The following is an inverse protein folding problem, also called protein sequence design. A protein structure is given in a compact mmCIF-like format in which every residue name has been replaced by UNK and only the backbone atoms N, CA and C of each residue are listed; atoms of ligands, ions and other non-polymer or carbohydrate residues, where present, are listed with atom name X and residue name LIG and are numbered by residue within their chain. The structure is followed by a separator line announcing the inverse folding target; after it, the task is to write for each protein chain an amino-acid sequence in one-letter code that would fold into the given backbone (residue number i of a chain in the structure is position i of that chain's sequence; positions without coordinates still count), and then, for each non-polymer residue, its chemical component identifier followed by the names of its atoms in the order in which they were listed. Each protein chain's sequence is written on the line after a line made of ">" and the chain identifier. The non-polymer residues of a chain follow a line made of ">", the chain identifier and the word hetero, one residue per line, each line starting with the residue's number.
data_IF_267380163126
#
_entry.id   IF_267380163126
#
_cell.length_a   1.000
_cell.length_b   1.000
_cell.length_c   1.000
_cell.angle_alpha   90.00
_cell.angle_beta   90.00
_cell.angle_gamma   90.00
#
_symmetry.space_group_name_H-M   'P 1'
#
loop_
_entity.id
_entity.type
_entity.pdbx_description
1 polymer ?
#
# COMPACT_ATOMS: atom_id res chain seq x y z
N UNK A 1 -3.14 -40.22 -4.34
CA UNK A 1 -3.51 -40.12 -5.44
C UNK A 1 -1.81 -39.61 -5.98
N UNK A 2 -1.66 -40.18 -7.37
CA UNK A 2 -0.03 -39.84 -7.69
C UNK A 2 0.13 -38.34 -7.97
N UNK A 3 1.16 -38.03 -8.27
CA UNK A 3 1.44 -36.46 -8.98
C UNK A 3 0.93 -36.09 -10.30
N UNK A 4 1.20 -37.50 -11.01
CA UNK A 4 0.36 -37.82 -12.40
C UNK A 4 -0.67 -37.60 -12.69
N UNK A 5 -1.85 -38.21 -11.94
CA UNK A 5 -3.32 -38.22 -11.39
C UNK A 5 -3.56 -36.72 -11.59
N UNK A 6 -2.91 -36.06 -10.08
CA UNK A 6 -3.17 -34.49 -9.95
C UNK A 6 -3.21 -33.75 -11.24
N UNK A 7 -1.77 -33.90 -11.83
CA UNK A 7 -1.81 -33.17 -12.99
C UNK A 7 -2.79 -33.15 -13.93
N UNK A 8 -3.46 -34.03 -14.31
CA UNK A 8 -4.40 -34.42 -14.97
C UNK A 8 -5.68 -33.19 -14.97
N UNK A 9 -6.05 -32.72 -13.68
CA UNK A 9 -7.18 -32.30 -13.04
C UNK A 9 -6.60 -30.92 -13.39
N UNK A 10 -6.31 -29.44 -14.58
CA UNK A 10 -5.78 -28.87 -14.68
C UNK A 10 -6.89 -27.55 -15.45
N UNK A 11 -8.14 -27.37 -16.04
CA UNK A 11 -8.98 -26.97 -16.06
C UNK A 11 -10.46 -27.54 -15.57
N UNK A 12 -11.42 -26.55 -15.39
CA UNK A 12 -12.64 -26.33 -15.23
C UNK A 12 -13.07 -27.62 -15.57
N UNK A 13 -13.12 -27.96 -16.73
CA UNK A 13 -14.49 -29.02 -17.34
C UNK A 13 -13.29 -30.21 -16.90
N UNK A 14 -12.48 -30.48 -16.41
CA UNK A 14 -11.32 -31.68 -15.80
C UNK A 14 -11.14 -31.63 -14.47
N UNK A 15 -12.02 -30.96 -13.85
CA UNK A 15 -11.71 -29.67 -12.38
C UNK A 15 -10.23 -29.65 -12.40
N UNK A 16 -10.34 -28.83 -10.71
CA UNK A 16 -8.98 -28.17 -10.92
C UNK A 16 -8.01 -28.60 -9.43
N UNK A 17 -7.25 -29.34 -9.48
CA UNK A 17 -6.65 -29.83 -8.41
C UNK A 17 -5.56 -29.29 -8.27
N UNK A 18 -4.97 -29.66 -6.99
CA UNK A 18 -3.91 -28.85 -6.25
C UNK A 18 -3.05 -29.70 -4.74
N UNK A 19 -2.38 -29.44 -4.72
CA UNK A 19 -1.57 -30.54 -3.46
C UNK A 19 -1.14 -28.91 -2.78
N UNK A 20 -1.10 -29.58 -1.38
CA UNK A 20 -0.14 -29.04 -0.60
C UNK A 20 -0.06 -29.96 0.85
N UNK A 21 1.37 -29.98 1.27
CA UNK A 21 2.68 -31.41 1.91
C UNK A 21 1.92 -32.30 1.00
N UNK A 22 1.31 -32.88 1.75
CA UNK A 22 0.52 -34.76 1.04
C UNK A 22 -1.01 -34.59 0.69
N UNK A 23 -1.33 -33.30 1.12
CA UNK A 23 -3.07 -33.49 0.80
C UNK A 23 -3.46 -33.32 -0.36
N UNK A 24 -4.15 -33.72 -1.20
CA UNK A 24 -4.60 -33.49 -2.72
C UNK A 24 -6.03 -32.68 -2.54
N UNK A 25 -6.05 -31.50 -2.99
CA UNK A 25 -7.76 -30.81 -3.21
C UNK A 25 -8.10 -30.51 -4.28
N UNK A 26 -9.24 -30.39 -4.47
CA UNK A 26 -10.61 -30.12 -5.51
C UNK A 26 -10.85 -28.67 -5.35
N UNK A 27 -9.91 -27.54 -6.22
CA UNK A 27 -10.40 -26.01 -5.51
C UNK A 27 -11.58 -25.84 -6.99
N UNK A 28 -12.11 -26.80 -7.56
CA UNK A 28 -12.85 -26.06 -8.68
C UNK A 28 -13.37 -24.73 -8.19
N UNK A 29 -14.49 -25.27 -7.24
CA UNK A 29 -15.62 -24.36 -6.95
C UNK A 29 -15.32 -23.37 -5.65
N UNK A 30 -13.61 -23.38 -6.09
CA UNK A 30 -13.01 -22.04 -5.40
C UNK A 30 -12.50 -21.00 -5.90
N UNK A 31 -11.99 -21.11 -7.48
CA UNK A 31 -11.17 -20.75 -8.62
C UNK A 31 -12.08 -19.31 -8.49
N UNK A 32 -12.99 -19.38 -8.78
CA UNK A 32 -14.13 -18.05 -8.97
C UNK A 32 -13.76 -17.09 -7.54
N UNK A 33 -13.90 -17.67 -6.45
CA UNK A 33 -13.86 -17.10 -5.03
C UNK A 33 -12.44 -16.47 -4.26
N UNK A 34 -11.43 -17.05 -5.25
CA UNK A 34 -10.33 -16.53 -5.14
C UNK A 34 -9.62 -15.16 -4.76
N UNK A 35 -9.24 -14.64 -3.69
CA UNK A 35 -8.68 -13.16 -3.67
C UNK A 35 -8.20 -12.81 -4.41
N UNK A 36 -7.04 -13.43 -5.06
CA UNK A 36 -6.43 -13.10 -6.37
C UNK A 36 -6.87 -12.79 -7.53
N UNK A 37 -7.95 -13.70 -7.61
CA UNK A 37 -8.54 -13.64 -8.82
C UNK A 37 -8.13 -15.38 -9.24
N UNK A 38 -8.90 -15.96 -10.36
CA UNK A 38 -9.14 -17.35 -10.89
C UNK A 38 -7.58 -17.47 -11.57
N UNK A 39 -7.36 -16.44 -12.22
CA UNK A 39 -6.41 -16.64 -12.98
C UNK A 39 -4.66 -16.68 -12.25
N UNK A 40 -4.71 -16.56 -10.79
CA UNK A 40 -3.75 -16.73 -9.67
C UNK A 40 -3.56 -18.06 -9.24
N UNK A 41 -5.07 -18.85 -9.08
CA UNK A 41 -5.23 -20.07 -8.32
C UNK A 41 -4.90 -20.87 -9.58
N UNK A 42 -5.37 -20.66 -11.08
CA UNK A 42 -5.42 -21.86 -12.08
C UNK A 42 -3.77 -21.65 -12.28
N UNK A 43 -3.05 -21.07 -12.21
CA UNK A 43 -1.41 -21.12 -12.60
C UNK A 43 -0.86 -22.71 -11.35
N UNK A 44 -1.08 -22.81 -10.12
CA UNK A 44 -0.91 -23.97 -9.40
C UNK A 44 -2.03 -25.39 -9.71
N UNK A 45 -2.55 -25.00 -11.16
CA UNK A 45 -3.72 -26.28 -11.14
C UNK A 45 -3.11 -27.54 -11.81
N UNK A 46 -2.98 -28.68 -10.94
CA UNK A 46 -2.70 -29.66 -11.00
C UNK A 46 -1.43 -29.72 -10.60
N UNK A 47 -1.08 -28.81 -9.57
CA UNK A 47 0.34 -28.56 -8.95
C UNK A 47 0.01 -28.58 -7.84
N UNK A 48 1.76 -28.19 -7.46
CA UNK A 48 1.94 -28.26 -5.76
C UNK A 48 1.68 -26.52 -5.58
N UNK A 49 1.00 -26.24 -4.43
CA UNK A 49 0.28 -24.40 -3.60
C UNK A 49 1.79 -24.10 -3.35
N UNK A 50 2.92 -24.69 -2.40
CA UNK A 50 3.79 -24.38 -1.96
C UNK A 50 5.05 -23.24 -2.45
N UNK A 51 5.41 -23.45 -4.06
CA UNK A 51 6.02 -22.20 -4.69
C UNK A 51 5.10 -20.75 -4.39
N UNK A 52 3.66 -20.84 -4.81
CA UNK A 52 2.96 -19.72 -4.80
C UNK A 52 3.30 -19.67 -2.98
N UNK A 53 2.82 -20.32 -2.04
CA UNK A 53 2.52 -20.01 -0.43
C UNK A 53 3.27 -19.26 -0.03
N UNK A 54 5.11 -19.92 -0.79
CA UNK A 54 6.24 -19.35 -0.17
C UNK A 54 6.11 -17.54 -0.86
N UNK A 55 5.81 -17.38 -1.75
CA UNK A 55 5.76 -16.07 -2.33
C UNK A 55 4.21 -15.45 -1.28
N UNK A 56 3.64 -15.97 -1.16
CA UNK A 56 1.75 -15.05 -0.93
C UNK A 56 1.90 -15.64 0.56
N UNK A 57 2.57 -15.55 1.06
CA UNK A 57 2.79 -16.49 2.74
C UNK A 57 1.14 -15.85 3.74
N UNK A 58 0.74 -15.08 2.85
CA UNK A 58 -1.10 -14.96 3.74
C UNK A 58 -1.76 -15.90 3.40
N UNK A 59 -1.63 -16.99 2.54
CA UNK A 59 -2.03 -18.03 2.77
C UNK A 59 -1.98 -19.14 3.90
N UNK A 60 -0.17 -18.84 4.66
CA UNK A 60 0.07 -19.18 5.77
C UNK A 60 -0.58 -19.01 6.76
N UNK A 61 -1.76 -18.37 7.06
CA UNK A 61 -2.65 -17.80 7.81
C UNK A 61 -3.32 -18.99 8.51
N UNK A 62 -3.82 -19.31 9.63
CA UNK A 62 -4.72 -20.35 10.48
C UNK A 62 -6.17 -20.45 9.34
N UNK A 63 -6.67 -19.25 9.44
CA UNK A 63 -7.90 -19.29 8.08
C UNK A 63 -8.23 -19.39 7.09
N UNK A 64 -6.72 -19.38 6.41
CA UNK A 64 -6.90 -20.14 4.39
C UNK A 64 -6.40 -21.64 4.91
N UNK A 65 -5.52 -21.59 6.19
CA UNK A 65 -5.29 -23.41 5.89
C UNK A 65 -6.77 -24.44 6.59
N UNK A 66 -7.69 -23.65 7.25
CA UNK A 66 -8.94 -24.26 7.16
C UNK A 66 -10.15 -24.20 6.04
N UNK A 67 -9.86 -22.90 5.60
CA UNK A 67 -10.46 -23.20 4.23
C UNK A 67 -10.29 -23.80 2.99
N UNK A 68 -8.60 -23.93 2.92
CA UNK A 68 -8.15 -25.11 2.43
C UNK A 68 -8.94 -26.56 2.41
N UNK A 69 -8.80 -27.10 3.77
CA UNK A 69 -8.97 -28.22 3.94
C UNK A 69 -10.46 -28.19 3.55
N UNK A 70 -11.73 -27.69 3.19
CA UNK A 70 -12.83 -27.72 2.96
C UNK A 70 -13.08 -28.46 1.72
N UNK A 71 -11.67 -28.45 0.72
CA UNK A 71 -11.15 -28.70 -0.55
C UNK A 71 -10.56 -29.86 -0.23
N UNK A 72 -11.00 -30.64 0.68
CA UNK A 72 -9.36 -31.89 0.66
C UNK A 72 -10.09 -32.95 -0.33
N UNK A 73 -9.89 -33.72 -1.07
CA UNK A 73 -10.13 -34.73 -1.85
C UNK A 73 -9.46 -36.11 -1.67
N UNK A 74 -8.57 -36.30 -1.18
CA UNK A 74 -7.48 -37.24 -0.72
C UNK A 74 -5.94 -36.91 -0.62
N UNK A 75 -5.21 -37.98 -0.53
CA UNK A 75 -3.86 -37.74 0.04
C UNK A 75 -2.77 -38.50 -1.47
N UNK A 76 -1.57 -38.09 -1.37
CA UNK A 76 -0.81 -38.31 -2.18
C UNK A 76 -0.26 -39.55 -1.98
N UNK A 77 -0.04 -40.68 -3.14
CA UNK A 77 0.53 -41.68 -2.81
C UNK A 77 2.16 -41.86 -1.73
N UNK A 78 2.59 -42.86 -0.88
CA UNK A 78 3.76 -42.08 -0.14
C UNK A 78 4.79 -42.74 -0.94
N UNK A 79 5.23 -42.72 -2.10
CA UNK A 79 6.05 -42.41 -3.06
C UNK A 79 5.83 -40.92 -3.16
N UNK A 80 4.64 -40.38 -3.18
CA UNK A 80 4.66 -38.97 -4.34
C UNK A 80 4.88 -37.81 -3.09
N UNK A 81 4.63 -38.21 -1.67
CA UNK A 81 4.60 -37.29 -0.61
C UNK A 81 6.06 -37.07 -0.02
N UNK A 82 7.33 -37.51 -1.34
CA UNK A 82 8.65 -37.58 -0.84
C UNK A 82 8.36 -36.03 -1.62
N UNK A 83 9.26 -34.79 -1.32
CA UNK A 83 9.15 -33.49 -1.88
C UNK A 83 10.07 -33.79 -2.94
N UNK A 84 9.48 -33.36 -4.56
CA UNK A 84 10.41 -33.37 -5.65
C UNK A 84 11.89 -32.41 -5.73
N UNK A 85 13.01 -32.46 -6.17
CA UNK A 85 13.90 -31.58 -5.60
C UNK A 85 13.43 -30.11 -6.51
N UNK A 86 12.06 -29.54 -5.98
CA UNK A 86 12.86 -28.16 -6.98
C UNK A 86 12.88 -27.14 -6.06
N UNK A 87 13.73 -26.18 -6.51
CA UNK A 87 14.62 -25.09 -6.48
C UNK A 87 14.42 -24.92 -4.70
N UNK A 88 14.56 -25.35 -3.70
CA UNK A 88 14.06 -24.83 -2.28
C UNK A 88 14.56 -23.72 -1.71
N UNK A 89 15.11 -22.50 -2.98
CA UNK A 89 15.35 -21.45 -2.28
C UNK A 89 14.44 -20.32 -1.71
N UNK A 90 14.10 -20.35 -0.95
CA UNK A 90 13.42 -18.91 -0.09
C UNK A 90 13.09 -17.68 -1.04
N UNK A 91 12.56 -17.25 -2.32
CA UNK A 91 12.14 -16.05 -3.02
C UNK A 91 12.70 -15.04 -2.04
N UNK A 92 12.70 -15.28 -0.69
CA UNK A 92 12.65 -13.96 0.06
C UNK A 92 14.16 -13.82 0.68
N UNK A 93 15.36 -14.67 0.51
CA UNK A 93 16.47 -14.89 1.73
C UNK A 93 17.25 -13.68 0.82
N UNK A 94 16.79 -12.70 -0.50
CA UNK A 94 17.74 -11.41 -0.71
C UNK A 94 17.20 -10.23 -0.27
N UNK A 95 15.89 -10.56 0.52
CA UNK A 95 15.95 -9.27 1.11
C UNK A 95 16.47 -8.67 2.18
N UNK A 96 16.30 -6.99 1.99
CA UNK A 96 17.48 -6.32 2.90
C UNK A 96 16.83 -6.94 4.69
N UNK A 97 18.01 -6.43 5.34
CA UNK A 97 17.37 -6.04 6.74
C UNK A 97 16.86 -5.26 7.15
N UNK A 98 15.66 -5.17 8.06
CA UNK A 98 15.60 -3.82 8.72
C UNK A 98 15.56 -3.73 10.10
N UNK A 99 15.09 -2.41 10.87
CA UNK A 99 14.89 -2.32 11.61
C UNK A 99 14.28 -2.90 12.94
N UNK A 100 14.74 -2.78 13.93
CA UNK A 100 13.86 -4.25 14.83
C UNK A 100 12.68 -3.35 15.41
N UNK A 101 12.07 -1.92 15.78
CA UNK A 101 11.39 -1.53 16.24
C UNK A 101 10.27 -1.53 15.50
N UNK A 102 10.26 -1.83 14.47
CA UNK A 102 9.19 -1.58 13.20
C UNK A 102 8.12 -3.31 13.72
N UNK A 103 6.99 -2.64 13.65
CA UNK A 103 5.73 -3.17 14.28
C UNK A 103 5.88 -4.33 12.80
N UNK A 104 5.82 -5.53 12.49
CA UNK A 104 6.11 -6.22 11.49
C UNK A 104 4.33 -6.94 11.69
N UNK A 105 3.94 -6.92 10.55
CA UNK A 105 2.46 -7.26 10.37
C UNK A 105 2.50 -8.86 9.18
N UNK A 106 4.05 -8.66 8.79
CA UNK A 106 3.72 -9.87 7.34
C UNK A 106 5.56 -9.84 7.34
N UNK A 107 5.92 -10.94 7.22
CA UNK A 107 7.69 -11.41 7.41
C UNK A 107 8.04 -11.21 5.84
N UNK A 108 7.13 -12.27 5.25
CA UNK A 108 6.91 -13.12 3.33
C UNK A 108 5.36 -12.48 3.19
N UNK A 109 5.26 -11.76 1.91
CA UNK A 109 6.72 -10.12 1.82
C UNK A 109 6.73 -9.50 3.02
N UNK A 110 7.30 -8.87 3.01
CA UNK A 110 7.44 -8.34 4.38
C UNK A 110 6.92 -6.75 4.47
N UNK A 111 6.19 -6.18 5.30
CA UNK A 111 5.23 -5.26 5.85
C UNK A 111 5.30 -5.53 7.27
N UNK A 112 5.35 -3.84 6.90
CA UNK A 112 5.49 -3.28 8.61
C UNK A 112 5.73 -1.43 8.73
N UNK A 113 4.89 -1.08 9.96
CA UNK A 113 4.65 0.21 10.34
C UNK A 113 5.67 0.15 11.30
N UNK A 114 5.95 1.86 11.94
CA UNK A 114 6.81 2.39 12.49
C UNK A 114 6.00 2.08 14.29
N UNK A 115 5.84 2.30 14.98
CA UNK A 115 5.50 2.33 16.54
C UNK A 115 4.80 3.88 16.20
N UNK A 116 3.66 3.78 16.59
CA UNK A 116 2.42 5.15 16.91
C UNK A 116 3.38 6.21 17.48
N UNK A 117 4.06 6.17 18.68
CA UNK A 117 4.53 6.49 19.28
C UNK A 117 5.49 7.23 18.87
N UNK A 118 6.35 7.04 17.96
CA UNK A 118 7.18 7.49 17.10
C UNK A 118 7.12 7.95 15.74
N UNK A 119 5.81 7.39 15.11
CA UNK A 119 5.54 8.30 13.50
C UNK A 119 5.50 9.58 13.58
N UNK A 120 5.19 10.32 14.79
CA UNK A 120 5.01 12.20 14.78
C UNK A 120 6.27 12.38 15.96
N UNK A 121 7.01 12.17 15.95
CA UNK A 121 8.56 12.15 16.74
C UNK A 121 9.08 13.24 16.13
N UNK A 122 9.00 13.14 14.43
CA UNK A 122 9.61 14.05 13.44
C UNK A 122 9.05 14.11 12.25
N UNK A 123 9.09 15.33 11.46
CA UNK A 123 7.94 15.93 10.54
C UNK A 123 8.82 14.85 8.98
N UNK A 124 10.08 14.90 9.18
CA UNK A 124 10.35 13.85 7.98
C UNK A 124 10.67 12.05 8.83
N UNK A 125 10.16 11.67 8.33
CA UNK A 125 9.99 9.94 9.12
C UNK A 125 11.57 9.44 8.63
N UNK A 126 12.33 8.82 9.17
CA UNK A 126 13.85 8.55 9.30
C UNK A 126 13.01 6.96 8.34
N UNK A 127 14.50 7.03 7.04
CA UNK A 127 14.25 5.60 6.19
C UNK A 127 13.95 4.27 6.35
N UNK A 128 14.70 4.44 8.01
CA UNK A 128 14.55 2.96 8.77
C UNK A 128 13.12 2.97 9.67
N UNK A 129 12.43 3.93 9.72
CA UNK A 129 11.21 3.75 10.03
C UNK A 129 10.14 4.05 9.47
N UNK A 130 10.02 4.45 8.36
CA UNK A 130 8.90 4.84 7.50
C UNK A 130 8.50 3.72 6.72
N UNK A 131 7.34 3.26 7.04
CA UNK A 131 5.92 2.60 6.50
C UNK A 131 6.95 1.57 5.31
N UNK A 132 6.86 0.50 5.44
CA UNK A 132 6.89 -0.65 4.26
C UNK A 132 6.09 -1.46 3.89
N UNK A 133 5.67 -1.35 2.78
CA UNK A 133 4.44 -2.09 2.10
C UNK A 133 5.05 -3.14 0.65
N UNK A 134 5.53 -4.54 1.11
CA UNK A 134 5.80 -5.21 -0.21
C UNK A 134 5.02 -6.38 -0.33
N UNK A 135 4.43 -6.39 -1.90
CA UNK A 135 3.87 -7.50 -1.99
C UNK A 135 4.48 -8.80 -3.03
N UNK A 136 5.58 -8.28 -2.95
CA UNK A 136 6.67 -9.60 -3.38
C UNK A 136 7.79 -9.06 -3.05
N UNK A 137 8.48 -10.27 -3.10
CA UNK A 137 10.29 -10.42 -2.93
C UNK A 137 11.03 -8.94 -3.37
N UNK A 138 12.04 -8.67 -2.50
CA UNK A 138 12.76 -7.20 -2.91
C UNK A 138 13.62 -7.43 -3.92
N UNK A 139 13.63 -6.85 -5.32
CA UNK A 139 14.74 -6.86 -6.13
C UNK A 139 16.26 -6.79 -5.77
N UNK A 140 16.89 -7.53 -6.21
CA UNK A 140 18.19 -7.25 -6.04
C UNK A 140 18.77 -6.19 -7.34
N UNK A 141 19.31 -5.45 -6.79
CA UNK A 141 19.90 -4.56 -8.72
C UNK A 141 20.71 -3.83 -8.49
N UNK A 142 21.44 -4.59 -9.37
CA UNK A 142 22.85 -3.77 -9.98
C UNK A 142 23.19 -2.22 -10.44
N UNK A 143 23.23 -1.44 -10.14
CA UNK A 143 23.04 0.23 -10.74
C UNK A 143 23.58 0.36 -12.10
N UNK A 144 25.10 -0.59 -12.48
CA UNK A 144 25.71 -0.36 -13.81
C UNK A 144 24.82 -0.99 -14.71
N UNK A 145 23.74 -2.43 -14.16
CA UNK A 145 23.30 -2.88 -15.39
C UNK A 145 21.29 -2.58 -15.40
N UNK A 146 21.17 -1.50 -14.42
CA UNK A 146 19.69 -0.97 -14.43
C UNK A 146 19.59 -0.14 -15.56
N UNK A 147 17.96 -0.64 -16.21
CA UNK A 147 17.68 0.49 -17.12
C UNK A 147 16.14 0.60 -17.39
N UNK A 148 15.90 1.57 -16.82
CA UNK A 148 14.41 2.56 -16.78
C UNK A 148 13.75 2.38 -18.51
N UNK A 149 12.84 1.46 -18.99
CA UNK A 149 12.13 1.88 -20.36
C UNK A 149 10.90 2.32 -20.06
N UNK A 150 11.42 3.48 -20.88
CA UNK A 150 10.29 4.48 -21.53
C UNK A 150 9.49 4.96 -23.12
N UNK A 151 8.50 4.41 -23.11
CA UNK A 151 7.76 4.03 -24.22
C UNK A 151 7.00 4.79 -24.66
N UNK A 152 7.82 6.10 -25.59
CA UNK A 152 7.56 7.14 -26.37
C UNK A 152 6.06 6.83 -27.68
N UNK A 153 5.75 7.94 -28.40
CA UNK A 153 4.52 7.76 -29.21
C UNK A 153 5.67 6.99 -30.63
N UNK A 154 4.20 6.39 -31.28
CA UNK A 154 4.97 5.81 -32.74
C UNK A 154 5.72 4.54 -32.10
N UNK A 155 6.01 3.83 -31.23
CA UNK A 155 6.86 3.26 -31.15
C UNK A 155 8.18 3.30 -30.83
N UNK A 156 8.68 4.85 -30.35
CA UNK A 156 9.33 5.03 -30.03
C UNK A 156 9.99 4.37 -28.56
N UNK A 157 10.97 4.06 -28.18
CA UNK A 157 11.27 3.58 -26.81
C UNK A 157 13.01 4.09 -26.28
N UNK A 158 12.74 4.52 -24.82
CA UNK A 158 13.62 4.89 -24.13
C UNK A 158 14.34 4.02 -23.34
N UNK A 159 15.43 3.84 -23.43
CA UNK A 159 16.26 3.06 -22.44
C UNK A 159 17.29 3.60 -21.80
N UNK A 160 16.57 4.32 -20.33
CA UNK A 160 17.49 5.46 -19.99
C UNK A 160 18.78 4.60 -18.31
N UNK A 161 19.56 4.38 -18.06
CA UNK A 161 20.27 3.97 -17.41
C UNK A 161 19.95 5.33 -16.07
N UNK A 162 20.66 4.50 -15.17
CA UNK A 162 20.23 5.52 -13.59
C UNK A 162 21.10 6.71 -13.88
N UNK A 163 22.78 6.49 -14.24
CA UNK A 163 23.23 7.90 -14.70
C UNK A 163 22.67 8.79 -15.16
N UNK A 164 22.41 8.32 -16.39
CA UNK A 164 20.99 9.68 -17.75
C UNK A 164 19.99 9.92 -16.84
N UNK A 165 19.34 9.12 -15.75
CA UNK A 165 18.37 9.60 -15.57
C UNK A 165 19.18 10.65 -14.35
N UNK A 166 20.07 10.26 -13.77
CA UNK A 166 20.55 12.06 -13.07
C UNK A 166 21.02 12.75 -13.75
N UNK A 167 21.82 12.29 -15.16
CA UNK A 167 22.51 13.40 -15.48
C UNK A 167 22.06 14.47 -16.67
N UNK A 168 20.46 13.80 -17.29
CA UNK A 168 19.75 14.62 -18.44
C UNK A 168 18.54 15.40 -17.69
N UNK A 169 17.96 14.99 -16.62
CA UNK A 169 16.99 15.82 -15.99
C UNK A 169 17.71 16.54 -14.89
N UNK A 170 17.05 18.24 -14.79
CA UNK A 170 17.03 18.56 -13.31
C UNK A 170 16.41 17.47 -12.28
N UNK A 171 17.34 17.80 -11.29
CA UNK A 171 16.24 17.08 -9.83
C UNK A 171 15.87 17.98 -9.43
N UNK A 172 14.77 17.16 -9.03
CA UNK A 172 13.69 18.01 -8.51
C UNK A 172 13.48 17.16 -6.86
N UNK A 173 13.16 18.12 -5.94
CA UNK A 173 12.31 17.70 -4.68
C UNK A 173 11.38 17.90 -4.61
N UNK A 174 10.43 16.92 -3.69
CA UNK A 174 8.96 17.06 -3.03
C UNK A 174 9.03 16.62 -1.89
N UNK A 175 8.33 17.19 -1.00
CA UNK A 175 8.18 16.65 0.39
C UNK A 175 6.30 15.87 0.17
N UNK A 176 6.56 14.84 0.50
CA UNK A 176 5.58 14.40 0.14
C UNK A 176 5.03 12.86 1.11
N UNK A 177 3.66 13.00 1.95
CA UNK A 177 3.41 12.00 2.41
C UNK A 177 3.07 10.64 2.18
N UNK A 178 3.22 9.51 2.27
CA UNK A 178 2.82 8.31 1.63
C UNK A 178 1.57 7.50 2.79
N UNK A 179 0.54 7.46 2.11
CA UNK A 179 -0.70 6.53 3.09
C UNK A 179 -0.66 5.25 2.33
N UNK A 180 -1.14 3.97 2.87
CA UNK A 180 -1.73 2.78 2.22
C UNK A 180 -2.89 3.48 2.48
N UNK A 181 -3.54 2.34 1.37
CA UNK A 181 -5.33 2.28 0.98
C UNK A 181 -5.64 1.65 2.76
N UNK A 182 -4.97 1.01 3.19
CA UNK A 182 -5.28 -0.28 4.10
C UNK A 182 -5.12 0.41 5.54
N UNK A 183 -4.72 2.25 5.68
CA UNK A 183 -4.41 2.83 7.10
C UNK A 183 -5.31 2.18 8.01
N UNK A 184 -4.93 2.06 9.22
CA UNK A 184 -5.87 2.03 9.84
C UNK A 184 -7.30 0.64 9.89
N UNK A 185 -6.54 0.05 8.76
CA UNK A 185 -7.70 -1.42 8.62
C UNK A 185 -8.25 -2.27 10.35
N UNK A 186 -7.12 -2.06 11.03
CA UNK A 186 -7.70 -2.44 12.06
C UNK A 186 -8.91 -2.23 12.88
N UNK A 187 -9.07 -1.39 12.50
CA UNK A 187 -10.09 -0.42 13.49
C UNK A 187 -11.39 -1.17 12.69
N UNK A 188 -11.51 -1.17 11.16
CA UNK A 188 -13.03 -2.03 10.85
C UNK A 188 -12.44 -3.46 10.86
N UNK A 189 -11.68 -4.25 10.66
CA UNK A 189 -11.99 -5.75 11.40
C UNK A 189 -12.84 -5.51 12.80
N UNK A 190 -12.72 -4.68 13.59
CA UNK A 190 -13.09 -4.41 14.94
C UNK A 190 -15.42 -4.77 14.39
N UNK A 191 -15.32 -4.13 13.06
CA UNK A 191 -17.12 -4.17 12.66
C UNK A 191 -16.97 -5.60 12.66
N UNK A 192 -16.57 -6.24 11.28
CA UNK A 192 -16.65 -7.11 10.84
C UNK A 192 -15.27 -7.62 9.94
N UNK A 193 -14.78 -8.56 10.14
CA UNK A 193 -13.35 -9.40 9.38
C UNK A 193 -13.61 -8.93 8.42
N UNK A 194 -12.41 -8.30 8.08
CA UNK A 194 -12.12 -8.35 6.30
C UNK A 194 -11.16 -8.74 6.23
N UNK A 195 -10.31 -8.69 4.58
CA UNK A 195 -9.15 -9.42 3.88
C UNK A 195 -8.06 -8.13 3.82
N UNK A 196 -7.47 -8.41 4.63
CA UNK A 196 -5.81 -7.65 4.06
C UNK A 196 -4.79 -7.63 5.75
N UNK A 197 -3.81 -6.84 5.28
CA UNK A 197 -2.48 -6.60 6.26
C UNK A 197 -3.30 -6.24 8.06
N UNK A 198 -3.45 -6.65 8.87
CA UNK A 198 -4.12 -5.53 10.26
C UNK A 198 -3.00 -4.69 10.38
N UNK A 199 -2.91 -3.18 9.51
CA UNK A 199 -2.36 -2.05 9.83
C UNK A 199 -3.20 -1.05 10.70
N UNK A 200 -2.20 -0.74 12.25
CA UNK A 200 -2.95 0.53 12.86
C UNK A 200 -2.70 1.46 12.38
N UNK A 201 -2.48 2.75 12.96
CA UNK A 201 -2.66 4.21 12.54
C UNK A 201 -1.48 4.37 11.63
N UNK A 202 0.19 3.65 11.89
CA UNK A 202 0.92 3.91 11.36
C UNK A 202 1.51 3.17 9.44
N UNK A 203 0.54 3.22 8.63
CA UNK A 203 0.91 2.90 7.53
C UNK A 203 0.81 4.03 6.79
N UNK A 204 1.62 5.06 6.96
CA UNK A 204 1.68 6.14 6.37
C UNK A 204 3.08 7.23 6.75
N UNK A 205 3.67 7.36 6.34
CA UNK A 205 5.20 7.71 7.06
C UNK A 205 5.44 9.55 5.84
N UNK A 206 6.25 10.24 5.84
CA UNK A 206 6.61 11.35 5.10
C UNK A 206 8.31 11.79 5.29
N UNK A 207 8.59 11.68 3.71
CA UNK A 207 10.05 11.61 3.24
C UNK A 207 10.26 13.34 2.20
N UNK A 208 11.03 13.45 2.11
CA UNK A 208 11.79 14.47 0.97
C UNK A 208 11.97 13.88 -0.28
N UNK A 209 11.56 13.78 -1.06
CA UNK A 209 11.87 12.62 -1.84
C UNK A 209 12.95 13.70 -3.11
N UNK A 210 13.73 13.03 -3.65
CA UNK A 210 14.52 13.80 -4.91
C UNK A 210 14.68 13.09 -6.15
N UNK A 211 13.94 13.70 -7.27
CA UNK A 211 14.33 12.87 -8.84
C UNK A 211 13.87 13.46 -9.64
N UNK A 212 13.74 12.65 -11.02
CA UNK A 212 13.70 13.62 -12.25
C UNK A 212 11.82 13.77 -12.17
N UNK A 213 11.74 14.75 -12.71
CA UNK A 213 10.22 14.78 -12.76
C UNK A 213 9.53 14.05 -13.83
N UNK A 214 8.89 13.20 -13.24
CA UNK A 214 7.83 12.37 -15.05
C UNK A 214 7.61 13.35 -15.92
N UNK A 215 6.95 13.93 -15.65
CA UNK A 215 6.74 15.04 -16.38
C UNK A 215 7.97 15.19 -17.49
N UNK A 216 9.10 16.04 -16.95
CA UNK A 216 10.71 16.19 -18.44
C UNK A 216 10.52 14.59 -18.61
N UNK A 217 10.62 13.70 -18.12
CA UNK A 217 10.97 12.04 -18.94
C UNK A 217 9.87 11.90 -19.71
N UNK A 218 8.95 12.80 -20.10
CA UNK A 218 7.69 11.86 -20.95
C UNK A 218 7.65 13.19 -21.82
N UNK A 219 7.80 14.30 -21.66
CA UNK A 219 8.21 15.47 -22.86
C UNK A 219 9.82 15.21 -23.86
N UNK A 220 10.91 14.59 -23.05
CA UNK A 220 11.88 13.78 -23.65
C UNK A 220 11.51 12.51 -24.05
N UNK A 221 10.91 11.37 -23.65
CA UNK A 221 10.28 10.79 -25.14
C UNK A 221 9.71 10.89 -25.81
N UNK A 222 8.98 12.50 -26.11
CA UNK A 222 8.21 12.78 -27.17
C UNK A 222 6.69 12.98 -27.45
N UNK A 223 6.28 12.86 -25.82
CA UNK A 223 4.96 13.29 -25.37
C UNK A 223 4.56 14.75 -25.23
N UNK A 224 3.93 15.09 -25.55
CA UNK A 224 3.73 16.79 -24.75
C UNK A 224 2.90 16.78 -23.55
N UNK A 225 2.24 18.20 -23.66
CA UNK A 225 1.10 18.20 -22.36
C UNK A 225 -0.16 18.55 -22.17
N UNK A 226 -0.20 17.86 -23.15
CA UNK A 226 -1.62 17.23 -24.12
C UNK A 226 -1.57 15.45 -23.89
N UNK A 227 -2.79 15.28 -23.63
CA UNK A 227 -3.11 13.62 -24.30
C UNK A 227 -2.97 13.29 -25.84
N UNK A 228 -2.35 12.59 -26.08
CA UNK A 228 -2.06 12.27 -27.28
C UNK A 228 -2.88 12.35 -28.75
N UNK A 229 -4.29 12.33 -27.88
CA UNK A 229 -5.52 12.36 -28.91
C UNK A 229 -6.70 13.15 -27.75
N UNK A 230 -7.54 14.00 -28.43
CA UNK A 230 -8.28 14.74 -27.78
C UNK A 230 -9.71 13.96 -27.16
N UNK A 231 -9.71 13.12 -27.87
CA UNK A 231 -10.43 11.63 -27.47
C UNK A 231 -10.21 10.82 -26.87
N UNK A 232 -10.80 10.23 -25.49
CA UNK A 232 -10.05 9.22 -24.73
C UNK A 232 -9.53 9.54 -23.42
N UNK A 233 -9.72 8.70 -22.28
CA UNK A 233 -9.19 9.29 -21.08
C UNK A 233 -7.53 8.43 -21.66
N UNK A 234 -6.45 9.13 -21.03
CA UNK A 234 -5.16 8.94 -21.30
C UNK A 234 -4.32 8.56 -19.53
N UNK A 235 -3.88 7.66 -19.81
CA UNK A 235 -3.24 6.59 -18.39
C UNK A 235 -1.38 6.58 -18.67
N UNK A 236 -1.13 7.28 -17.55
CA UNK A 236 0.47 6.49 -17.60
C UNK A 236 0.60 5.50 -16.76
N UNK A 237 0.92 4.04 -17.34
CA UNK A 237 1.10 2.87 -16.34
C UNK A 237 2.83 2.82 -16.25
N UNK A 238 2.80 2.32 -15.19
CA UNK A 238 3.84 1.86 -14.18
C UNK A 238 4.71 0.02 -14.07
N UNK A 239 5.45 -0.27 -14.07
CA UNK A 239 5.69 -1.73 -13.64
C UNK A 239 7.10 -1.84 -12.80
N UNK A 240 6.78 -2.03 -11.61
CA UNK A 240 8.16 -2.27 -11.12
C UNK A 240 8.87 -4.04 -11.10
N UNK A 241 9.70 -3.95 -10.85
CA UNK A 241 11.17 -5.65 -11.19
C UNK A 241 10.78 -6.75 -10.76
N UNK A 242 9.60 -6.20 -9.13
CA UNK A 242 9.37 -7.33 -8.54
C UNK A 242 8.24 -8.12 -9.61
N UNK A 243 8.40 -9.52 -9.21
CA UNK A 243 7.69 -10.29 -10.15
C UNK A 243 7.04 -11.36 -9.66
N UNK A 244 5.60 -11.96 -9.75
CA UNK A 244 5.14 -13.18 -8.93
C UNK A 244 6.10 -14.58 -9.69
N UNK A 245 5.37 -15.68 -9.02
CA UNK A 245 5.66 -16.71 -9.99
C UNK A 245 5.26 -17.11 -11.37
N UNK A 246 4.42 -16.06 -11.38
CA UNK A 246 3.72 -16.23 -13.10
C UNK A 246 4.97 -15.30 -14.44
N UNK A 247 5.61 -14.63 -13.40
CA UNK A 247 6.18 -13.51 -13.95
C UNK A 247 5.89 -12.06 -14.31
N UNK A 248 4.51 -12.04 -13.52
CA UNK A 248 4.00 -10.69 -13.50
C UNK A 248 4.25 -9.86 -12.89
N UNK A 249 4.88 -8.25 -13.38
CA UNK A 249 5.68 -7.67 -12.43
C UNK A 249 3.73 -7.02 -11.50
N UNK A 250 4.64 -6.57 -10.31
CA UNK A 250 3.28 -4.91 -9.65
C UNK A 250 3.53 -3.88 -10.98
N UNK A 251 2.27 -3.30 -10.74
CA UNK A 251 1.58 -2.38 -11.64
C UNK A 251 1.13 -2.08 -11.83
N UNK A 252 0.77 -0.44 -11.71
CA UNK A 252 -0.16 0.92 -11.50
C UNK A 252 -0.55 1.63 -12.80
N UNK A 253 -1.25 2.52 -12.94
CA UNK A 253 -1.40 3.48 -13.40
C UNK A 253 -1.90 5.10 -12.87
N UNK A 254 -1.90 6.24 -13.64
CA UNK A 254 -2.35 7.48 -13.15
C UNK A 254 -2.61 8.70 -14.06
N UNK A 255 -3.75 9.34 -13.90
CA UNK A 255 -4.35 9.62 -15.51
C UNK A 255 -2.95 10.54 -16.02
N UNK A 256 -2.93 10.69 -17.18
CA UNK A 256 -1.97 11.78 -17.87
C UNK A 256 -1.71 12.76 -17.52
N UNK A 257 -2.96 13.66 -17.29
CA UNK A 257 -3.30 14.70 -17.03
C UNK A 257 -2.43 15.21 -15.64
N UNK A 258 -2.09 14.41 -14.91
CA UNK A 258 -1.70 14.14 -13.34
C UNK A 258 0.07 14.05 -13.90
N UNK A 259 0.31 12.95 -15.13
CA UNK A 259 1.51 13.04 -14.56
C UNK A 259 2.32 13.57 -15.52
N UNK A 260 1.66 14.57 -16.38
CA UNK A 260 2.14 15.85 -17.15
C UNK A 260 2.65 17.29 -16.09
N UNK A 261 1.69 17.60 -15.39
CA UNK A 261 0.92 18.38 -14.34
C UNK A 261 2.04 18.89 -13.94
N UNK A 262 2.88 20.09 -13.63
CA UNK A 262 3.99 20.79 -13.44
C UNK A 262 3.22 20.99 -11.63
N UNK A 263 2.34 21.14 -11.18
CA UNK A 263 1.76 21.22 -9.91
C UNK A 263 1.34 20.18 -9.03
N UNK A 264 1.86 18.96 -10.36
CA UNK A 264 1.38 17.68 -9.04
C UNK A 264 2.41 17.05 -8.91
N UNK A 265 3.97 18.04 -9.19
CA UNK A 265 5.14 17.42 -8.61
C UNK A 265 5.47 15.79 -8.79
N UNK A 266 4.44 15.01 -10.16
CA UNK A 266 5.22 13.49 -9.62
C UNK A 266 6.50 13.05 -10.17
N UNK A 267 7.30 12.79 -9.76
CA UNK A 267 8.87 12.17 -9.40
C UNK A 267 9.23 10.53 -9.95
N UNK A 268 10.03 10.81 -10.75
CA UNK A 268 11.02 9.63 -11.07
C UNK A 268 12.07 9.67 -9.57
N UNK A 269 11.69 9.35 -8.36
CA UNK A 269 12.54 9.29 -7.32
C UNK A 269 13.72 8.22 -7.04
N UNK A 270 15.16 8.98 -7.14
CA UNK A 270 15.97 8.24 -6.87
C UNK A 270 16.58 8.33 -5.62
N UNK A 271 16.34 9.24 -4.63
CA UNK A 271 16.46 9.84 -3.26
C UNK A 271 15.57 10.36 -2.48
N UNK A 272 15.63 9.78 -1.11
CA UNK A 272 14.97 9.70 0.35
C UNK A 272 15.24 10.27 1.19
N UNK A 273 15.10 11.74 1.43
CA UNK A 273 15.52 12.45 2.77
C UNK A 273 17.36 12.74 2.50
N UNK A 274 17.28 12.95 1.46
CA UNK A 274 18.88 13.39 0.89
C UNK A 274 19.57 11.89 0.76
N UNK A 275 19.26 10.63 0.78
CA UNK A 275 20.62 9.74 0.44
C UNK A 275 19.68 9.01 -0.53
N UNK A 276 20.56 8.51 -1.25
CA UNK A 276 19.88 7.36 -2.01
C UNK A 276 18.75 5.99 -1.68
N UNK A 277 17.82 6.04 -2.36
CA UNK A 277 16.65 5.08 -2.09
C UNK A 277 16.86 3.91 -1.61
N UNK A 278 16.70 3.54 -0.18
CA UNK A 278 16.60 2.16 0.52
C UNK A 278 15.94 0.90 -0.15
N UNK A 279 16.10 0.12 -0.31
CA UNK A 279 15.99 -1.12 -1.11
C UNK A 279 14.53 -1.54 -0.97
N UNK A 280 14.29 -1.30 0.32
CA UNK A 280 12.79 -1.46 0.68
C UNK A 280 11.88 -0.60 0.04
N UNK A 281 12.55 0.61 -0.24
CA UNK A 281 11.30 1.71 -0.66
C UNK A 281 11.70 1.84 -2.22
N UNK A 282 12.39 1.20 -2.93
CA UNK A 282 12.58 1.13 -4.31
C UNK A 282 13.81 1.20 -5.08
N UNK A 283 14.91 1.18 -4.31
CA UNK A 283 16.25 1.27 -5.47
C UNK A 283 16.14 0.71 -6.32
N UNK A 284 16.67 1.13 -7.70
CA UNK A 284 17.03 2.46 -7.41
C UNK A 284 16.44 3.55 -8.17
N UNK A 285 15.20 3.35 -8.30
CA UNK A 285 14.42 4.43 -8.88
C UNK A 285 12.72 3.83 -8.74
N UNK A 286 12.18 4.61 -7.84
CA UNK A 286 10.28 4.88 -7.56
C UNK A 286 9.45 5.34 -8.17
N UNK A 287 8.76 5.51 -8.73
CA UNK A 287 7.49 6.63 -8.53
C UNK A 287 6.86 7.29 -7.51
N UNK A 288 7.28 8.41 -7.18
CA UNK A 288 6.41 9.05 -6.15
C UNK A 288 5.47 10.14 -6.81
N UNK A 289 3.95 9.41 -6.24
CA UNK A 289 2.89 10.87 -6.98
C UNK A 289 2.26 11.37 -5.53
N UNK A 290 2.66 12.47 -5.28
CA UNK A 290 2.06 13.27 -4.45
C UNK A 290 0.18 13.26 -4.11
N UNK A 291 0.03 13.59 -2.62
CA UNK A 291 -1.63 13.48 -2.80
C UNK A 291 -2.60 12.49 -3.30
N UNK A 292 -1.95 11.10 -3.82
CA UNK A 292 -2.40 9.61 -4.38
C UNK A 292 -1.86 8.75 -3.60
N UNK A 293 -2.87 7.58 -3.49
CA UNK A 293 -2.63 6.58 -2.36
C UNK A 293 -1.14 5.51 -2.89
N UNK A 294 -0.56 5.36 -1.46
CA UNK A 294 0.61 4.76 -2.12
C UNK A 294 0.90 3.68 -2.98
N UNK A 295 0.04 3.23 -3.59
CA UNK A 295 -0.09 1.95 -4.05
C UNK A 295 0.07 2.46 -5.68
N UNK A 296 -0.17 3.59 -6.13
CA UNK A 296 0.56 3.96 -7.21
C UNK A 296 1.82 4.59 -7.11
N UNK A 297 2.49 4.71 -6.26
CA UNK A 297 3.69 4.90 -6.16
C UNK A 297 4.96 3.50 -6.19
N UNK A 298 4.43 3.57 -7.82
CA UNK A 298 5.91 2.28 -7.75
C UNK A 298 7.28 1.92 -7.67
N UNK A 299 7.51 1.16 -6.88
CA UNK A 299 8.76 1.07 -6.72
C UNK A 299 9.63 -0.30 -7.29
N UNK A 300 10.97 0.25 -7.23
CA UNK A 300 11.76 -0.69 -8.39
C UNK A 300 11.67 -0.53 -10.01
N UNK A 301 11.56 0.23 -10.19
CA UNK A 301 10.54 0.93 -11.44
C UNK A 301 11.39 0.18 -12.73
N UNK A 302 10.44 -0.41 -13.38
CA UNK A 302 11.86 -1.06 -14.88
C UNK A 302 10.83 -0.30 -15.97
N UNK A 303 9.49 -0.11 -15.87
CA UNK A 303 8.62 1.07 -17.49
C UNK A 303 7.79 2.08 -16.91
N UNK A 304 7.69 2.71 -18.17
CA UNK A 304 6.87 3.66 -18.01
C UNK A 304 6.20 3.58 -19.83
N UNK A 305 4.63 3.51 -19.81
CA UNK A 305 4.26 3.33 -20.82
C UNK A 305 2.40 4.07 -20.82
N UNK A 306 2.71 5.16 -22.08
CA UNK A 306 1.39 5.79 -22.25
C UNK A 306 0.61 4.92 -22.68
N UNK A 307 -0.81 4.80 -22.22
CA UNK A 307 -2.14 3.91 -22.67
C UNK A 307 -3.17 4.60 -22.73
N UNK A 308 -3.91 4.63 -23.74
CA UNK A 308 -5.59 4.80 -23.67
C UNK A 308 -6.34 4.11 -22.66
N UNK A 309 -6.13 2.86 -21.71
CA UNK A 309 -6.76 2.71 -20.91
C UNK A 309 -5.71 2.59 -19.43
N UNK A 310 -6.10 2.37 -18.30
CA UNK A 310 -5.39 2.02 -17.14
C UNK A 310 -4.81 0.63 -17.23
N UNK A 311 -3.60 1.15 -16.17
CA UNK A 311 -2.40 -0.39 -16.09
C UNK A 311 -3.69 -1.51 -15.92
N UNK A 312 -3.44 -2.76 -16.62
CA UNK A 312 -4.39 -3.90 -16.56
C UNK A 312 -3.91 -4.72 -15.25
N UNK A 313 -2.85 -4.39 -14.80
CA UNK A 313 -2.28 -4.99 -13.56
C UNK A 313 -3.82 -5.46 -12.50
N UNK A 314 -3.45 -6.55 -11.78
CA UNK A 314 -4.18 -6.88 -10.69
C UNK A 314 -4.40 -5.97 -9.77
N UNK A 315 -3.08 -5.08 -9.48
CA UNK A 315 -3.73 -3.86 -8.34
C UNK A 315 -4.12 -2.62 -8.71
N UNK A 316 -4.32 -2.35 -10.08
CA UNK A 316 -5.26 -1.32 -10.52
C UNK A 316 -6.78 -1.94 -10.72
N UNK A 317 -6.73 -3.48 -11.05
CA UNK A 317 -8.04 -3.47 -11.91
C UNK A 317 -9.16 -4.27 -10.59
N UNK A 318 -8.18 -4.82 -9.45
CA UNK A 318 -9.10 -6.28 -9.19
C UNK A 318 -8.73 -5.66 -7.37
N UNK A 319 -7.93 -4.79 -7.10
CA UNK A 319 -7.77 -4.18 -5.58
C UNK A 319 -7.75 -2.83 -5.44
N UNK A 320 -7.57 -1.99 -4.66
CA UNK A 320 -7.34 -0.70 -4.11
C UNK A 320 -8.59 0.32 -5.23
N UNK A 321 -10.02 -0.22 -4.55
CA UNK A 321 -11.51 0.27 -4.70
C UNK A 321 -12.67 0.13 -3.37
N UNK A 322 -13.01 0.91 -3.63
CA UNK A 322 -13.94 0.74 -1.96
C UNK A 322 -15.30 0.36 -2.36
N UNK A 323 -16.12 0.01 -1.90
CA UNK A 323 -17.92 -0.42 -2.02
C UNK A 323 -18.49 0.06 -0.95
N UNK A 324 -19.60 0.12 -1.63
CA UNK A 324 -20.71 -0.30 -0.41
C UNK A 324 -20.52 -1.33 0.83
N UNK A 325 -20.95 -0.37 1.68
CA UNK A 325 -21.11 -1.97 2.86
C UNK A 325 -21.77 -3.22 2.91
N UNK A 326 -22.62 -3.43 1.77
CA UNK A 326 -23.72 -4.37 1.51
C UNK A 326 -22.91 -5.18 0.68
N UNK A 327 -21.88 -4.73 -0.04
CA UNK A 327 -21.27 -5.86 -0.77
C UNK A 327 -19.94 -6.96 -0.28
N UNK A 328 -20.81 -8.18 -0.66
CA UNK A 328 -19.54 -9.19 0.28
C UNK A 328 -18.63 -9.83 -1.34
N UNK A 329 -17.88 -11.28 -0.83
CA UNK A 329 -16.56 -11.76 -1.65
C UNK A 329 -17.79 -12.02 -2.82
N UNK A 330 -18.76 -12.78 -2.78
CA UNK A 330 -20.22 -13.68 -3.34
C UNK A 330 -20.16 -12.37 -4.68
N UNK A 331 -20.23 -10.51 -4.33
CA UNK A 331 -21.45 -9.66 -5.30
C UNK A 331 -20.19 -8.48 -5.45
N UNK A 332 -19.27 -8.75 -5.21
CA UNK A 332 -18.04 -8.00 -5.62
C UNK A 332 -18.40 -7.87 -7.13
N UNK A 333 -18.04 -6.77 -7.63
CA UNK A 333 -17.93 -6.49 -9.25
C UNK A 333 -16.81 -4.97 -9.07
N UNK A 334 -15.52 -5.53 -9.32
CA UNK A 334 -14.79 -4.56 -9.32
C UNK A 334 -14.24 -3.14 -10.07
N UNK A 335 -15.48 -3.72 -11.49
CA UNK A 335 -15.57 -2.29 -12.24
C UNK A 335 -16.74 -1.66 -12.46
N UNK A 336 -17.56 -1.80 -10.91
CA UNK A 336 -18.73 -0.83 -10.61
C UNK A 336 -18.03 -0.06 -9.92
N UNK A 337 -16.60 0.10 -9.48
CA UNK A 337 -15.88 1.24 -8.26
C UNK A 337 -14.71 1.81 -9.24
N UNK A 338 -14.34 2.97 -9.02
CA UNK A 338 -12.89 3.51 -9.81
C UNK A 338 -11.43 3.15 -8.88
N UNK A 339 -10.79 2.77 -9.21
CA UNK A 339 -9.76 2.95 -8.79
C UNK A 339 -9.12 3.99 -7.87
N UNK A 340 -8.63 3.88 -6.73
CA UNK A 340 -7.90 4.44 -5.43
C UNK A 340 -7.19 5.40 -6.02
N UNK A 341 -7.28 6.68 -6.23
CA UNK A 341 -6.18 7.81 -6.58
C UNK A 341 -6.35 8.55 -5.39
N UNK A 342 -6.87 9.91 -5.92
CA UNK A 342 -6.64 10.63 -4.47
C UNK A 342 -7.27 10.09 -2.86
N UNK A 343 -7.22 10.18 -1.84
CA UNK A 343 -7.42 9.60 -0.68
C UNK A 343 -8.13 10.61 0.42
N UNK A 344 -9.30 10.47 0.67
CA UNK A 344 -10.31 11.28 1.54
C UNK A 344 -8.87 11.69 2.97
N UNK A 345 -9.50 12.92 4.04
CA UNK A 345 -8.65 13.75 4.79
C UNK A 345 -8.98 12.29 5.92
N UNK A 346 -7.57 12.36 6.68
CA UNK A 346 -7.40 11.62 7.60
C UNK A 346 -6.51 12.22 8.97
N UNK A 347 -6.80 11.84 10.17
CA UNK A 347 -6.09 12.25 11.14
C UNK A 347 -5.98 10.89 12.32
N UNK A 348 -5.19 10.69 13.16
CA UNK A 348 -4.81 10.44 14.03
C UNK A 348 -4.29 10.32 14.99
N UNK A 349 -4.40 10.03 16.31
CA UNK A 349 -3.60 10.35 17.82
C UNK A 349 -2.26 9.62 17.73
N UNK A 350 -1.16 9.41 18.12
CA UNK A 350 -0.25 8.75 18.52
C UNK A 350 0.26 8.73 19.95
N UNK A 351 0.30 9.89 20.37
CA UNK A 351 0.31 10.23 21.83
C UNK A 351 -0.76 10.80 22.59
N UNK A 352 -1.15 10.30 23.37
CA UNK A 352 -0.88 8.95 24.77
C UNK A 352 -1.75 7.96 24.11
N UNK A 353 -1.00 6.54 23.51
CA UNK A 353 -1.54 5.38 23.60
C UNK A 353 -3.21 4.80 24.32
N UNK A 354 -3.60 4.22 23.82
CA UNK A 354 -5.08 3.33 24.00
C UNK A 354 -4.57 2.46 25.11
N UNK A 355 -5.08 2.91 26.42
CA UNK A 355 -4.94 1.83 27.76
C UNK A 355 -3.61 2.52 28.17
N UNK A 356 -3.09 3.58 28.14
CA UNK A 356 -2.01 4.54 29.00
C UNK A 356 -2.48 5.14 30.07
N UNK A 357 -2.18 4.60 31.43
CA UNK A 357 -2.05 5.32 32.57
C UNK A 357 -1.28 6.38 32.26
N UNK A 358 -1.77 7.94 32.56
CA UNK A 358 -1.34 9.15 32.54
C UNK A 358 -1.18 9.83 33.55
N UNK A 359 -0.37 10.16 34.11
CA UNK A 359 -0.55 11.08 35.33
C UNK A 359 -1.51 12.09 35.55
N UNK A 360 -2.06 12.47 36.62
CA UNK A 360 -2.79 13.89 36.30
C UNK A 360 -1.29 15.43 36.24
N UNK A 361 -2.29 16.08 35.77
CA UNK A 361 -1.60 17.62 35.70
C UNK A 361 -1.28 17.33 34.14
N UNK A 362 -0.41 18.22 33.68
CA UNK A 362 0.10 18.63 32.04
C UNK A 362 -0.03 17.24 31.29
N UNK A 363 -0.97 17.02 30.26
CA UNK A 363 -1.38 16.55 29.15
C UNK A 363 -0.87 16.69 27.81
N UNK A 364 0.40 16.52 27.18
CA UNK A 364 0.19 16.87 25.56
C UNK A 364 0.23 15.60 24.76
N UNK A 365 -1.16 15.96 23.96
CA UNK A 365 -1.64 15.14 22.86
C UNK A 365 -1.26 15.15 21.49
N UNK A 366 -0.48 14.23 20.99
CA UNK A 366 0.23 14.71 19.62
C UNK A 366 -0.94 13.93 18.18
N UNK A 367 -0.30 13.99 17.11
CA UNK A 367 -0.66 13.17 16.58
C UNK A 367 -0.46 13.68 14.66
N UNK A 368 -0.77 13.27 13.71
CA UNK A 368 -0.97 13.70 12.03
C UNK A 368 -2.20 13.96 11.59
N UNK A 369 -2.40 14.48 10.91
CA UNK A 369 -3.49 14.79 9.93
C UNK A 369 -2.96 14.79 8.42
N UNK A 370 -3.89 14.33 7.23
CA UNK A 370 -3.14 14.05 6.11
C UNK A 370 -4.66 14.62 4.95
N UNK A 371 -4.55 15.00 3.62
CA UNK A 371 -5.54 15.06 2.75
C UNK A 371 -4.64 14.38 1.40
N UNK A 372 -5.55 13.66 0.60
CA UNK A 372 -5.34 13.68 -0.54
C UNK A 372 -5.32 15.07 -1.29
N UNK A 373 -4.71 15.14 -2.36
CA UNK A 373 -4.88 16.05 -3.26
C UNK A 373 -4.00 17.80 -3.31
N UNK A 374 -3.37 17.91 -2.51
CA UNK A 374 -2.22 18.21 -2.34
C UNK A 374 -2.61 19.54 -1.74
N UNK A 375 -3.39 19.91 -0.59
CA UNK A 375 -4.23 21.37 -0.21
C UNK A 375 -3.90 21.23 1.62
N UNK A 376 -4.10 22.30 1.89
CA UNK A 376 -3.93 22.27 3.79
C UNK A 376 -5.29 21.60 4.21
N UNK A 377 -4.71 21.66 5.26
CA UNK A 377 -5.85 20.70 6.28
C UNK A 377 -5.49 21.01 8.10
N UNK A 378 -6.85 21.54 8.53
CA UNK A 378 -7.21 21.47 9.57
C UNK A 378 -7.18 20.98 10.98
N UNK A 379 -7.29 20.87 11.78
CA UNK A 379 -7.49 19.67 13.15
C UNK A 379 -8.39 20.11 14.12
N UNK A 380 -9.53 19.80 14.32
CA UNK A 380 -10.01 19.99 15.52
C UNK A 380 -10.07 18.45 16.63
N UNK A 381 -9.79 18.75 17.89
CA UNK A 381 -9.65 17.44 18.95
C UNK A 381 -11.20 17.76 19.52
N UNK A 382 -11.60 16.76 20.09
CA UNK A 382 -13.21 17.01 20.36
C UNK A 382 -12.56 16.32 22.09
N UNK A 383 -13.00 16.69 23.21
CA UNK A 383 -12.88 16.30 24.46
C UNK A 383 -13.85 17.02 25.11
N UNK A 384 -14.41 16.50 26.51
CA UNK A 384 -15.55 17.04 27.10
C UNK A 384 -16.98 17.79 26.19
N UNK A 385 -17.42 17.12 25.23
CA UNK A 385 -18.52 17.41 24.41
C UNK A 385 -18.32 18.58 24.04
N UNK A 386 -16.88 18.94 24.04
CA UNK A 386 -16.77 20.24 23.17
C UNK A 386 -15.92 20.42 21.77
N UNK A 387 -15.75 21.08 21.02
CA UNK A 387 -14.57 20.95 20.28
C UNK A 387 -13.34 22.25 20.46
N UNK A 388 -11.87 21.84 20.43
CA UNK A 388 -11.08 23.02 20.25
C UNK A 388 -10.11 22.73 18.81
N UNK A 389 -9.56 23.56 18.68
CA UNK A 389 -8.45 23.84 17.40
C UNK A 389 -7.26 23.16 18.46
N UNK A 390 -6.23 22.14 17.51
CA UNK A 390 -5.12 21.79 17.88
C UNK A 390 -4.32 23.09 17.35
N UNK A 391 -3.08 22.89 18.34
CA UNK A 391 -2.11 23.78 17.85
C UNK A 391 -1.28 23.05 16.76
N UNK A 392 -0.47 23.98 15.85
CA UNK A 392 0.11 22.93 14.99
C UNK A 392 1.92 23.03 15.14
N UNK A 393 2.42 22.02 14.81
CA UNK A 393 3.97 22.13 15.36
C UNK A 393 4.98 22.87 14.77
N UNK A 394 4.69 23.17 13.51
CA UNK A 394 5.52 24.23 12.85
C UNK A 394 4.92 25.10 11.87
N UNK A 395 4.92 26.47 12.11
CA UNK A 395 4.43 27.54 11.55
C UNK A 395 4.09 26.88 10.13
N UNK A 396 2.63 27.00 9.82
CA UNK A 396 1.46 26.86 8.42
C UNK A 396 3.24 26.65 7.39
N UNK A 397 2.85 25.35 6.82
CA UNK A 397 3.91 25.11 5.94
C UNK A 397 3.40 26.06 4.33
N UNK A 398 4.71 27.12 4.12
CA UNK A 398 4.46 27.91 3.00
C UNK A 398 4.00 26.73 1.58
N UNK A 399 3.83 27.58 0.27
CA UNK A 399 3.31 26.35 -0.41
C UNK A 399 4.30 25.26 -1.02
N UNK A 400 5.25 24.79 -0.67
CA UNK A 400 5.68 23.65 -0.48
C UNK A 400 5.87 22.68 0.01
N UNK A 401 4.48 22.69 1.22
CA UNK A 401 4.24 20.98 1.75
C UNK A 401 2.84 20.78 1.42
N UNK A 402 2.34 21.37 0.32
CA UNK A 402 1.27 20.94 0.32
C UNK A 402 0.89 19.04 0.52
N UNK A 403 1.60 18.61 0.04
CA UNK A 403 1.34 16.84 -0.52
C UNK A 403 1.86 16.22 1.41
N UNK A 404 2.41 16.83 2.40
CA UNK A 404 2.79 16.57 3.23
C UNK A 404 1.93 16.49 4.45
N UNK A 405 2.21 15.49 5.89
CA UNK A 405 0.97 15.77 6.65
C UNK A 405 1.37 16.86 7.69
N UNK A 406 0.08 17.21 8.15
CA UNK A 406 -0.03 18.09 9.51
C UNK A 406 0.78 17.43 10.45
N UNK A 407 1.42 17.91 11.22
CA UNK A 407 1.32 17.07 12.94
C UNK A 407 0.99 18.16 13.69
N UNK A 408 0.05 17.65 14.49
CA UNK A 408 -0.66 18.50 15.69
C UNK A 408 -0.08 18.32 17.22
N UNK A 409 -0.48 19.21 17.98
CA UNK A 409 -0.14 19.24 19.16
C UNK A 409 -1.22 19.76 19.77
N UNK A 410 -1.30 19.11 21.02
CA UNK A 410 -2.53 19.34 21.85
C UNK A 410 -2.37 19.77 23.63
N UNK A 411 -2.12 20.40 24.21
CA UNK A 411 -1.90 20.92 25.68
C UNK A 411 -2.94 20.63 26.41
N UNK A 412 -3.02 20.08 27.63
CA UNK A 412 -4.34 19.92 28.15
C UNK A 412 -3.96 19.64 29.71
N UNK A 413 -4.89 20.35 30.46
CA UNK A 413 -4.77 19.96 31.91
C UNK A 413 -5.76 19.12 33.22
N UNK A 414 -5.66 18.20 33.40
CA UNK A 414 -6.56 17.73 33.91
C UNK A 414 -6.53 17.14 35.12
N UNK A 415 -7.24 17.19 36.33
CA UNK A 415 -7.37 17.16 37.84
C UNK A 415 -7.57 15.54 37.67
N UNK A 416 -6.97 15.07 39.24
CA UNK A 416 -6.84 13.93 38.98
C UNK A 416 -8.11 12.68 39.38
N UNK A 417 -8.20 11.64 39.03
CA UNK A 417 -9.17 10.55 39.53
C UNK A 417 -10.50 10.46 38.44
N UNK A 418 -10.38 10.80 36.83
CA UNK A 418 -11.55 11.15 36.02
C UNK A 418 -10.72 10.63 35.23
N UNK A 419 -11.82 9.48 34.57
CA UNK A 419 -11.76 8.62 33.02
C UNK A 419 -12.19 9.60 31.84
N UNK A 420 -11.18 9.49 31.08
CA UNK A 420 -11.41 10.06 29.71
C UNK A 420 -11.05 9.41 28.22
N UNK A 421 -11.90 10.15 27.30
CA UNK A 421 -11.23 9.37 26.14
C UNK A 421 -11.18 11.00 24.94
N UNK A 422 -9.92 10.62 24.32
CA UNK A 422 -9.59 11.48 23.03
C UNK A 422 -10.20 11.61 22.16
N UNK A 423 -10.75 12.41 21.16
CA UNK A 423 -10.81 12.32 19.43
C UNK A 423 -10.59 13.11 19.10
N UNK A 424 -10.06 12.63 17.96
CA UNK A 424 -9.42 13.76 17.00
C UNK A 424 -10.29 13.43 15.13
N UNK A 425 -10.46 14.97 14.89
CA UNK A 425 -10.87 14.99 13.46
C UNK A 425 -9.77 15.97 12.67
N UNK A 426 -10.03 15.53 11.66
CA UNK A 426 -9.48 16.85 10.61
C UNK A 426 -10.58 17.43 9.88
N UNK A 427 -10.13 18.45 8.98
CA UNK A 427 -11.11 19.14 8.11
C UNK A 427 -10.47 19.44 7.05
N UNK A 428 -11.06 19.13 5.83
CA UNK A 428 -10.11 19.85 4.72
C UNK A 428 -10.36 21.24 4.34
N UNK A 429 -9.59 21.76 3.75
CA UNK A 429 -10.12 23.16 3.00
C UNK A 429 -11.30 23.70 2.34
N UNK A 430 -11.68 22.34 1.77
CA UNK A 430 -12.57 22.54 0.77
C UNK A 430 -14.10 22.23 1.77
N UNK A 431 -13.87 21.97 3.67
CA UNK A 431 -14.58 21.43 4.20
C UNK A 431 -15.46 20.10 4.19
N UNK A 432 -14.44 19.22 3.10
CA UNK A 432 -14.56 17.66 3.40
C UNK A 432 -14.36 17.26 5.33
N UNK A 433 -14.68 16.48 5.65
CA UNK A 433 -14.36 16.22 7.43
C UNK A 433 -14.76 14.55 7.29
N UNK A 434 -13.90 14.23 8.30
CA UNK A 434 -13.70 12.59 8.80
C UNK A 434 -15.10 12.54 9.86
N UNK A 435 -16.10 10.94 9.70
CA UNK A 435 -17.00 10.79 10.15
C UNK A 435 -17.07 10.32 11.20
N UNK A 436 -17.97 10.46 12.17
CA UNK A 436 -18.23 10.28 13.25
C UNK A 436 -17.86 8.63 13.51
N UNK A 437 -19.08 7.99 12.39
CA UNK A 437 -19.44 6.82 12.68
C UNK A 437 -19.09 5.44 11.81
N UNK A 438 -18.00 4.97 12.13
CA UNK A 438 -17.16 4.16 11.17
C UNK A 438 -18.05 3.08 10.62
N UNK A 439 -19.12 1.87 10.76
CA UNK A 439 -20.27 1.17 10.34
C UNK A 439 -20.44 1.77 9.09
N UNK A 440 -20.87 2.76 8.70
CA UNK A 440 -20.93 3.21 7.34
C UNK A 440 -20.05 3.19 6.12
N UNK A 441 -19.03 2.88 6.84
CA UNK A 441 -18.18 3.46 5.83
C UNK A 441 -16.92 1.83 5.82
N UNK A 442 -17.60 0.69 6.31
CA UNK A 442 -16.91 -1.07 6.40
C UNK A 442 -16.79 -1.39 4.28
N UNK A 443 -16.11 -1.44 4.29
CA UNK A 443 -16.06 -2.62 3.13
C UNK A 443 -15.14 -3.65 2.94
N UNK A 444 -15.56 -4.86 2.47
CA UNK A 444 -14.67 -6.10 2.41
C UNK A 444 -12.94 -6.43 2.73
N UNK A 445 -12.57 -5.05 1.88
CA UNK A 445 -11.17 -5.17 1.38
C UNK A 445 -10.12 -4.50 2.67
N UNK A 446 -11.44 -3.64 3.66
CA UNK A 446 -10.94 -3.17 4.50
C UNK A 446 -9.75 -1.29 4.45
N UNK A 447 -10.25 -0.32 3.32
CA UNK A 447 -9.59 0.55 2.78
C UNK A 447 -10.59 1.28 2.89
N UNK A 448 -9.80 2.43 2.94
CA UNK A 448 -10.58 3.93 3.01
C UNK A 448 -11.08 3.77 4.62
N UNK A 449 -10.00 3.50 5.89
CA UNK A 449 -10.64 3.92 6.98
C UNK A 449 -10.19 5.06 7.48
N UNK A 450 -11.69 6.16 7.84
CA UNK A 450 -11.35 7.94 7.70
C UNK A 450 -11.82 8.38 8.87
N UNK A 451 -12.74 7.05 9.22
CA UNK A 451 -13.32 7.85 10.68
C UNK A 451 -12.70 8.31 11.78
N UNK A 452 -13.44 9.04 12.67
CA UNK A 452 -12.20 9.54 13.58
C UNK A 452 -11.79 8.87 14.20
N UNK A 453 -10.63 9.07 14.72
CA UNK A 453 -9.62 8.06 15.87
C UNK A 453 -10.15 8.56 17.12
N UNK A 454 -10.33 7.32 17.76
CA UNK A 454 -10.58 7.49 19.54
C UNK A 454 -10.01 6.76 20.14
N UNK A 455 -9.07 7.57 21.21
CA UNK A 455 -8.04 7.02 22.11
C UNK A 455 -8.41 6.95 23.56
N UNK A 456 -8.42 5.74 24.27
CA UNK A 456 -9.37 5.59 25.76
C UNK A 456 -7.73 5.71 26.76
N UNK A 457 -7.54 6.25 27.42
CA UNK A 457 -6.32 6.28 28.58
C UNK A 457 -7.29 6.97 29.92
N UNK A 458 -6.65 6.63 30.85
CA UNK A 458 -6.96 6.72 32.40
C UNK A 458 -6.36 7.44 33.27
N UNK A 459 -6.11 8.44 33.87
CA UNK A 459 -5.44 9.08 34.97
C UNK A 459 -4.95 8.69 36.49
N UNK A 460 -4.28 8.35 36.31
CA UNK A 460 -3.34 7.72 37.46
C UNK A 460 -3.50 8.97 38.74
N UNK A 461 -3.60 8.43 39.95
CA UNK A 461 -3.94 9.65 41.50
C UNK A 461 -3.01 10.36 41.47
#
# INVERSE_FOLDING_TARGET
>A
YTRAEVARHRTPGDRVWVTHGTDVFDVTDFVELHPGGPDKLLLAAGGALEPFWALYAVHNQPHVLELLREYKVGELSPEDASPAPGDTRDPFAGDPPRHPALRVNSLKPFNAEPPPELLTQSFLTPNELFFTRNHLPVPSVEPGSYRLRVEGPGGRSLSLSLAELRGRFPKHEVTATLQCAGNRRSEMSRVRPVKGLAWDIGAISTARWGGARLRDVLLHAGFGDKPPSAEGEWHVCFEGLDVDASGTPYGASIPFERAVSADAEVLLAYEMNGRELPRDHGFPVRVVVPGVVGARSVKWLRSVAVSAAESPSHWQQNDYKGFCPSVDWDSVDFRAAPAIQELPVQSAITEPRAGAAVPAGELTVKGYAWSGGGREVDVSLFFFWTWRAAFFFFERPQRFFFFAWTLWVFFFSVAAGAFFFFVCKAVFFFFNVQPDIFFFFWNLRGFFFFAWHRVFFFFTR
#
